data_IF_527126581408
#
_entry.id   IF_527126581408
#
_cell.length_a   1.000
_cell.length_b   1.000
_cell.length_c   1.000
_cell.angle_alpha   90.00
_cell.angle_beta   90.00
_cell.angle_gamma   90.00
#
_symmetry.space_group_name_H-M   'P 1'
#
loop_
_entity.id
_entity.type
_entity.pdbx_description
1 polymer ?
#
# COMPACT_ATOMS: atom_id res chain seq x y z
N UNK A 1 -11.07 -19.21 -41.33
CA UNK A 1 -9.69 -18.92 -40.27
C UNK A 1 -10.76 -19.66 -39.10
N UNK A 2 -10.61 -20.81 -38.46
CA UNK A 2 -11.13 -21.38 -38.08
C UNK A 2 -10.49 -21.12 -36.30
N UNK A 3 -11.06 -20.74 -35.05
CA UNK A 3 -10.14 -20.53 -33.87
C UNK A 3 -9.77 -21.97 -33.16
N UNK A 4 -8.30 -21.84 -32.77
CA UNK A 4 -8.14 -22.85 -32.42
C UNK A 4 -8.40 -23.34 -30.82
N UNK A 5 -9.32 -24.03 -30.67
CA UNK A 5 -9.91 -24.75 -29.46
C UNK A 5 -8.78 -24.74 -28.59
N UNK A 6 -8.91 -24.17 -27.09
CA UNK A 6 -7.71 -24.07 -26.28
C UNK A 6 -7.70 -25.62 -25.75
N UNK A 7 -7.49 -26.79 -25.80
CA UNK A 7 -7.34 -27.72 -25.10
C UNK A 7 -6.58 -27.68 -23.30
N UNK A 8 -8.10 -27.02 -22.36
CA UNK A 8 -7.56 -26.98 -21.06
C UNK A 8 -7.21 -28.69 -20.89
N UNK A 9 -6.10 -29.39 -20.71
CA UNK A 9 -6.10 -30.95 -19.98
C UNK A 9 -6.58 -30.72 -18.46
N UNK A 10 -7.49 -31.54 -18.48
CA UNK A 10 -7.98 -31.58 -17.13
C UNK A 10 -6.74 -32.22 -15.66
N UNK A 11 -6.65 -31.34 -15.23
CA UNK A 11 -6.05 -31.37 -13.61
C UNK A 11 -6.85 -32.83 -12.82
N UNK A 12 -6.07 -33.91 -13.29
CA UNK A 12 -6.69 -35.14 -12.44
C UNK A 12 -5.96 -35.07 -11.30
N UNK A 13 -6.34 -34.49 -10.31
CA UNK A 13 -5.88 -34.69 -8.73
C UNK A 13 -6.79 -36.06 -8.19
N UNK A 14 -5.83 -37.23 -8.06
CA UNK A 14 -6.09 -38.63 -7.50
C UNK A 14 -6.46 -38.81 -6.13
N UNK A 15 -7.32 -39.51 -5.85
CA UNK A 15 -7.62 -39.84 -4.41
C UNK A 15 -6.17 -40.25 -3.40
N UNK A 16 -5.35 -40.27 -4.16
CA UNK A 16 -3.97 -40.30 -3.44
C UNK A 16 -3.55 -39.03 -2.61
N UNK A 17 -3.55 -37.57 -3.92
CA UNK A 17 -3.59 -36.35 -3.23
C UNK A 17 -4.47 -35.75 -2.48
N UNK A 18 -5.66 -36.02 -2.24
CA UNK A 18 -6.74 -35.89 -1.34
C UNK A 18 -5.78 -36.08 -0.09
N UNK A 19 -5.99 -37.93 -0.03
CA UNK A 19 -5.40 -38.22 1.39
C UNK A 19 -4.55 -37.82 1.58
N UNK A 20 -3.27 -37.01 1.51
CA UNK A 20 -2.17 -36.75 1.38
C UNK A 20 -2.62 -35.18 2.17
N UNK A 21 -3.56 -33.94 1.44
CA UNK A 21 -4.32 -32.89 2.06
C UNK A 21 -5.07 -33.13 3.17
N UNK A 22 -5.90 -34.39 3.27
CA UNK A 22 -6.40 -34.73 4.39
C UNK A 22 -5.51 -34.51 6.28
N UNK A 23 -4.21 -35.75 5.48
CA UNK A 23 -3.67 -35.76 6.59
C UNK A 23 -2.22 -34.55 6.76
N UNK A 24 -2.49 -33.41 6.07
CA UNK A 24 -1.02 -32.65 6.02
C UNK A 24 -0.82 -32.14 7.55
N UNK A 25 -1.01 -32.57 8.58
CA UNK A 25 -0.80 -31.99 10.03
C UNK A 25 -0.98 -30.50 10.68
N UNK A 26 -0.16 -30.35 11.28
CA UNK A 26 0.28 -29.24 11.67
C UNK A 26 1.79 -28.78 11.21
N UNK A 27 1.74 -27.24 10.89
CA UNK A 27 3.24 -27.43 10.97
C UNK A 27 3.74 -26.04 11.99
N UNK A 28 4.69 -25.65 12.52
CA UNK A 28 5.50 -25.40 13.30
C UNK A 28 5.74 -24.07 12.90
N UNK A 29 6.41 -23.60 11.63
CA UNK A 29 6.24 -22.48 10.81
C UNK A 29 5.27 -21.72 10.67
N UNK A 30 3.83 -22.50 10.77
CA UNK A 30 3.14 -22.11 10.68
C UNK A 30 2.09 -21.24 11.83
N UNK A 31 2.61 -20.27 12.28
CA UNK A 31 1.99 -19.56 13.14
C UNK A 31 0.93 -18.27 13.10
N UNK A 32 0.05 -18.08 13.64
CA UNK A 32 -0.82 -16.36 13.80
C UNK A 32 -0.46 -15.41 13.83
N UNK A 33 -0.46 -14.04 12.67
CA UNK A 33 0.35 -12.89 12.76
C UNK A 33 0.35 -12.41 14.31
N UNK A 34 1.38 -11.77 14.68
CA UNK A 34 0.95 -11.44 15.56
C UNK A 34 0.33 -9.87 15.54
N UNK A 35 -0.37 -9.30 16.58
CA UNK A 35 -1.43 -7.99 16.45
C UNK A 35 -0.38 -6.67 15.34
N UNK A 36 -1.44 -6.64 14.70
CA UNK A 36 -0.71 -5.52 13.65
C UNK A 36 -1.12 -4.25 14.15
N UNK A 37 0.52 -3.27 14.44
CA UNK A 37 1.04 -2.03 15.22
C UNK A 37 0.81 -0.85 14.22
N UNK A 38 0.44 -1.35 13.18
CA UNK A 38 0.06 -0.16 11.81
C UNK A 38 -1.51 0.17 11.43
N UNK A 39 -1.82 -0.97 12.26
CA UNK A 39 -3.71 -0.02 12.41
C UNK A 39 -3.88 1.24 12.94
N UNK A 40 -3.69 2.31 12.31
CA UNK A 40 -3.89 3.84 12.78
C UNK A 40 -5.21 3.72 13.23
N UNK A 41 -5.17 4.56 14.51
CA UNK A 41 -5.94 4.49 15.58
C UNK A 41 -6.44 6.53 16.22
N UNK A 42 -5.59 7.28 15.44
CA UNK A 42 -5.35 8.48 15.53
C UNK A 42 -6.06 9.26 13.93
N UNK A 43 -7.03 9.70 13.39
CA UNK A 43 -7.75 10.66 12.89
C UNK A 43 -7.79 12.22 12.95
N UNK A 44 -7.12 12.80 14.12
CA UNK A 44 -7.81 14.36 13.72
C UNK A 44 -6.91 14.95 12.72
N UNK A 45 -6.96 16.05 12.26
CA UNK A 45 -6.09 16.64 11.01
C UNK A 45 -5.34 17.55 11.98
N UNK A 46 -3.92 17.72 11.19
CA UNK A 46 -3.25 18.42 11.67
C UNK A 46 -2.75 19.79 11.54
N UNK A 47 -3.53 20.01 9.89
CA UNK A 47 -3.51 21.07 9.84
C UNK A 47 -4.57 21.91 9.67
N UNK A 48 -4.31 23.46 10.02
CA UNK A 48 -5.02 24.41 10.16
C UNK A 48 -5.69 24.60 8.83
N UNK A 49 -6.67 24.92 8.79
CA UNK A 49 -7.50 24.87 7.82
C UNK A 49 -8.25 26.46 7.43
N UNK A 50 -8.44 27.34 6.80
CA UNK A 50 -9.11 28.53 6.58
C UNK A 50 -10.02 28.43 5.60
N UNK A 51 -11.07 28.54 6.37
CA UNK A 51 -12.60 28.32 4.78
C UNK A 51 -12.45 29.45 3.90
N UNK A 52 -12.58 28.20 2.70
CA UNK A 52 -11.95 29.06 1.27
C UNK A 52 -10.66 29.08 0.82
N UNK A 53 -9.66 28.39 1.54
CA UNK A 53 -8.37 27.94 0.67
C UNK A 53 -8.63 27.19 0.11
N UNK A 54 -7.84 26.85 -1.10
CA UNK A 54 -7.97 25.82 -1.91
C UNK A 54 -6.62 25.71 -2.62
N UNK A 55 -6.47 24.50 -2.91
CA UNK A 55 -4.71 24.41 -3.41
C UNK A 55 -4.62 24.76 -4.71
N UNK A 56 -5.38 25.20 -4.98
CA UNK A 56 -5.69 25.68 -6.87
C UNK A 56 -3.89 26.94 -6.99
N UNK A 57 -3.16 26.84 -7.65
CA UNK A 57 -2.28 28.13 -7.86
C UNK A 57 -1.11 28.07 -6.80
N UNK A 58 -1.23 26.76 -5.73
CA UNK A 58 -0.08 26.35 -4.49
C UNK A 58 0.86 25.87 -4.72
N UNK A 59 1.64 26.20 -4.86
CA UNK A 59 3.22 25.37 -5.43
C UNK A 59 3.83 24.80 -4.11
N UNK A 60 4.95 23.69 -3.79
CA UNK A 60 5.28 23.46 -2.81
C UNK A 60 6.57 24.12 -2.40
N UNK A 61 6.48 24.56 -0.91
CA UNK A 61 7.52 25.52 -0.82
C UNK A 61 8.88 24.60 -0.21
N UNK A 62 9.83 24.73 -0.65
CA UNK A 62 11.12 24.43 0.53
C UNK A 62 11.28 24.97 1.56
N UNK A 63 11.14 23.71 2.65
CA UNK A 63 11.46 23.39 4.12
C UNK A 63 13.08 23.51 4.30
N UNK A 64 13.98 22.80 3.59
CA UNK A 64 15.57 22.36 3.79
C UNK A 64 16.02 22.59 2.28
N UNK A 65 16.85 23.40 2.34
CA UNK A 65 17.57 23.49 0.89
C UNK A 65 19.12 23.12 1.50
N UNK A 66 20.02 22.30 1.73
CA UNK A 66 21.39 21.85 1.86
C UNK A 66 22.25 21.00 0.46
N UNK A 67 23.10 21.31 1.01
CA UNK A 67 24.19 20.45 -0.38
C UNK A 67 24.11 18.89 -0.30
N UNK A 68 23.38 18.40 0.59
CA UNK A 68 22.95 16.50 0.23
C UNK A 68 21.58 16.16 0.29
N UNK A 69 20.64 17.14 0.56
CA UNK A 69 19.23 17.38 0.71
C UNK A 69 18.13 18.37 0.23
N UNK A 70 16.99 18.06 -0.58
CA UNK A 70 16.43 19.14 -0.40
C UNK A 70 14.67 18.85 -0.07
N UNK A 71 14.00 19.41 0.79
CA UNK A 71 12.77 18.80 1.56
C UNK A 71 11.82 19.93 0.46
N UNK A 72 10.96 19.52 0.17
CA UNK A 72 9.47 20.40 0.02
C UNK A 72 8.48 20.00 0.30
N UNK A 73 6.96 21.09 1.01
CA UNK A 73 6.06 20.64 1.78
C UNK A 73 5.19 21.52 0.91
N UNK A 74 3.67 20.33 0.92
CA UNK A 74 2.36 21.03 0.69
C UNK A 74 1.52 21.16 1.44
N UNK A 75 0.59 21.51 2.58
CA UNK A 75 0.02 20.96 2.84
C UNK A 75 -1.52 20.69 2.16
N UNK A 76 -2.25 19.34 2.60
CA UNK A 76 -3.53 19.24 2.01
C UNK A 76 -4.55 20.15 2.44
N UNK A 77 -4.90 20.54 1.58
CA UNK A 77 -6.34 22.03 1.97
C UNK A 77 -7.38 21.59 0.93
N UNK A 78 -7.29 20.52 -0.05
CA UNK A 78 -8.39 20.24 -0.72
C UNK A 78 -9.22 19.14 -0.26
N UNK A 79 -8.47 17.66 0.07
CA UNK A 79 -9.02 16.79 0.18
C UNK A 79 -9.11 16.40 1.74
N UNK A 80 -8.73 16.96 2.59
CA UNK A 80 -8.68 17.17 4.15
C UNK A 80 -9.03 15.80 4.76
N UNK A 81 -8.39 14.70 4.21
CA UNK A 81 -8.14 13.25 4.91
C UNK A 81 -6.78 13.32 5.98
N UNK A 82 -6.69 12.48 6.61
CA UNK A 82 -5.84 12.27 8.06
C UNK A 82 -4.64 11.12 7.20
N UNK A 83 -3.98 11.61 5.85
CA UNK A 83 -3.55 11.03 4.99
C UNK A 83 -2.28 11.60 4.58
N UNK A 84 -1.11 11.42 4.64
CA UNK A 84 0.24 12.11 3.69
C UNK A 84 0.44 11.64 2.70
N UNK A 85 1.00 11.95 1.44
CA UNK A 85 2.03 11.54 0.85
C UNK A 85 3.69 12.14 0.62
N UNK A 86 4.55 10.66 0.98
CA UNK A 86 5.72 11.44 0.95
C UNK A 86 6.49 10.51 -0.09
N UNK A 87 7.21 11.26 -0.78
CA UNK A 87 8.16 10.95 -1.62
C UNK A 87 9.78 11.66 -1.52
N UNK A 88 10.68 10.32 -1.72
CA UNK A 88 12.04 10.43 -1.79
C UNK A 88 12.83 9.93 -3.31
N UNK A 89 13.86 11.49 -3.50
CA UNK A 89 14.71 11.33 -4.64
C UNK A 89 15.73 10.97 -4.59
N UNK A 90 16.06 9.59 -4.51
CA UNK A 90 17.89 9.40 -4.36
C UNK A 90 18.32 9.67 -5.51
N UNK A 91 19.38 10.88 -5.38
CA UNK A 91 20.45 11.61 -6.22
C UNK A 91 21.62 10.82 -5.84
N UNK A 92 22.28 10.11 -6.91
CA UNK A 92 23.57 9.52 -7.02
C UNK A 92 24.59 9.96 -7.52
#
# INVERSE_FOLDING_TARGET
MTPASAQTKPDFFTAFYFQQWKNCGLREDFYLPKPNNYVPSDFTLKTEIKDGETDEDVSPIPLRHDQGSRLWFKADKEHRLPKVFVNFNLIR
#
